data_IF_283762059311
#
_entry.id   IF_283762059311
#
_cell.length_a   1.000
_cell.length_b   1.000
_cell.length_c   1.000
_cell.angle_alpha   90.00
_cell.angle_beta   90.00
_cell.angle_gamma   90.00
#
_symmetry.space_group_name_H-M   'P 1'
#
loop_
_entity.id
_entity.type
_entity.pdbx_description
1 polymer ?
#
# COMPACT_ATOMS: atom_id res chain seq x y z
N UNK A 1 -3.02 3.68 3.20
CA UNK A 1 -0.91 3.00 3.58
C UNK A 1 -0.21 4.30 3.47
N UNK A 2 -0.35 5.32 2.36
CA UNK A 2 -0.21 6.59 2.11
C UNK A 2 -0.27 7.54 2.92
N UNK A 3 -1.31 7.58 3.69
CA UNK A 3 -1.39 8.52 4.89
C UNK A 3 -0.78 8.40 6.08
N UNK A 4 -0.74 6.82 6.46
CA UNK A 4 -0.02 6.77 7.21
C UNK A 4 1.44 6.64 7.59
N UNK A 5 2.58 6.66 6.18
CA UNK A 5 3.56 7.23 5.65
C UNK A 5 3.44 8.23 6.41
N UNK A 6 2.79 9.52 6.13
CA UNK A 6 2.98 11.38 5.61
C UNK A 6 2.81 11.15 7.40
N UNK A 7 2.34 10.43 7.76
CA UNK A 7 1.75 10.75 9.30
C UNK A 7 3.05 10.32 10.29
N UNK A 8 3.61 9.16 9.76
CA UNK A 8 4.42 8.54 10.61
C UNK A 8 6.28 8.86 10.17
N UNK A 9 6.41 9.26 8.44
CA UNK A 9 7.19 9.31 7.84
C UNK A 9 7.73 10.68 7.80
N UNK A 10 8.36 11.42 8.81
CA UNK A 10 9.15 12.69 8.79
C UNK A 10 9.29 13.71 7.84
N UNK A 11 10.25 12.19 6.82
CA UNK A 11 11.46 13.18 6.23
C UNK A 11 10.79 11.92 4.60
N UNK A 12 9.57 11.67 4.56
CA UNK A 12 8.90 11.09 3.16
C UNK A 12 9.16 11.71 2.07
N UNK A 13 10.06 11.33 0.87
CA UNK A 13 10.59 12.33 0.04
C UNK A 13 9.68 11.47 -1.10
N UNK A 14 9.68 10.18 -0.97
CA UNK A 14 9.86 9.65 -2.23
C UNK A 14 8.60 7.93 -2.33
N UNK A 15 8.33 7.44 -2.85
CA UNK A 15 7.25 6.57 -2.82
C UNK A 15 7.00 5.50 -4.25
N UNK A 16 7.51 4.20 -4.20
CA UNK A 16 7.56 3.38 -4.85
C UNK A 16 6.78 2.34 -5.16
N UNK A 17 5.82 1.93 -6.10
CA UNK A 17 5.15 1.31 -6.06
C UNK A 17 4.98 0.36 -7.37
N UNK A 18 5.50 -1.00 -6.81
CA UNK A 18 5.40 -1.43 -8.46
C UNK A 18 4.36 -2.74 -8.33
N UNK A 19 3.13 -3.05 -8.77
CA UNK A 19 2.09 -3.39 -9.46
C UNK A 19 1.84 -4.39 -10.57
N UNK A 20 0.41 -5.37 -10.40
CA UNK A 20 0.31 -5.61 -11.33
C UNK A 20 -0.55 -4.58 -11.93
N UNK A 21 -1.01 -5.10 -13.46
CA UNK A 21 -2.19 -4.35 -14.73
C UNK A 21 -3.14 -4.96 -13.72
N UNK A 22 -4.14 -4.45 -13.89
CA UNK A 22 -5.61 -4.66 -13.57
C UNK A 22 -5.85 -4.88 -15.07
N UNK A 23 -5.92 -6.48 -15.61
CA UNK A 23 -6.15 -6.64 -16.85
C UNK A 23 -7.65 -6.33 -17.16
N UNK A 24 -8.76 -6.60 -16.44
CA UNK A 24 -10.37 -5.80 -16.42
C UNK A 24 -10.49 -4.67 -16.26
N UNK A 25 -9.49 -3.67 -15.81
CA UNK A 25 -9.95 -2.56 -15.57
C UNK A 25 -8.39 -1.55 -15.54
N UNK A 26 -7.74 -1.46 -16.74
CA UNK A 26 -6.67 -0.78 -16.48
C UNK A 26 -6.80 0.65 -16.62
N UNK A 27 -7.95 0.85 -17.38
CA UNK A 27 -7.88 2.50 -17.10
C UNK A 27 -8.29 3.31 -16.26
N UNK A 28 -9.22 2.68 -15.19
CA UNK A 28 -10.00 3.16 -13.96
C UNK A 28 -8.45 2.91 -12.98
N UNK A 29 -7.13 1.93 -13.24
CA UNK A 29 -6.34 1.86 -12.25
C UNK A 29 -5.21 2.77 -12.08
N UNK A 30 -4.95 3.00 -13.88
CA UNK A 30 -4.02 4.32 -14.07
C UNK A 30 -4.89 5.90 -13.78
N UNK A 31 -6.23 5.86 -13.79
CA UNK A 31 -6.79 6.94 -13.46
C UNK A 31 -7.00 7.05 -11.85
N UNK A 32 -6.57 6.02 -11.22
CA UNK A 32 -6.48 6.23 -9.77
C UNK A 32 -5.39 6.71 -9.01
N UNK A 33 -4.36 6.13 -9.64
CA UNK A 33 -3.26 5.70 -9.53
C UNK A 33 -2.41 7.36 -10.08
N UNK A 34 -3.12 8.12 -11.10
CA UNK A 34 -2.65 9.36 -11.25
C UNK A 34 -3.67 10.31 -10.46
N UNK A 35 -4.51 10.09 -9.79
CA UNK A 35 -5.79 11.11 -8.78
C UNK A 35 -4.12 10.73 -7.63
N UNK A 36 -4.34 9.72 -6.87
CA UNK A 36 -3.00 9.28 -5.74
C UNK A 36 -1.73 10.46 -6.07
N UNK A 37 -1.16 10.18 -7.24
CA UNK A 37 -0.04 10.95 -7.54
C UNK A 37 -0.09 12.27 -7.26
N UNK A 38 -0.83 12.72 -8.14
CA UNK A 38 -1.72 14.14 -8.19
C UNK A 38 -1.85 14.62 -6.50
N UNK A 39 -2.13 13.81 -6.01
CA UNK A 39 -2.52 14.26 -3.99
C UNK A 39 -1.41 14.12 -3.29
N UNK A 40 -0.28 13.37 -3.46
CA UNK A 40 1.34 13.13 -2.56
C UNK A 40 2.01 14.40 -3.55
N UNK A 41 1.97 14.99 -4.72
CA UNK A 41 2.70 16.01 -5.15
C UNK A 41 2.52 17.30 -5.09
N UNK A 42 1.38 17.67 -4.19
CA UNK A 42 0.85 18.84 -3.65
C UNK A 42 1.53 18.85 -2.62
N UNK A 43 1.94 17.64 -1.48
CA UNK A 43 2.45 17.66 -0.20
C UNK A 43 4.37 17.02 -0.64
N UNK A 44 4.25 17.70 -1.86
CA UNK A 44 6.16 17.34 -1.97
C UNK A 44 6.43 15.90 -1.97
N UNK A 45 5.71 15.17 -1.42
CA UNK A 45 6.20 14.20 -2.09
C UNK A 45 5.79 13.03 -3.51
N UNK A 46 6.68 12.55 -4.18
CA UNK A 46 6.73 11.84 -5.40
C UNK A 46 6.42 10.28 -5.34
N UNK A 47 5.57 10.20 -6.43
CA UNK A 47 5.18 8.39 -6.41
C UNK A 47 5.36 8.29 -7.79
N UNK A 48 6.55 7.00 -7.74
CA UNK A 48 6.45 6.55 -8.84
C UNK A 48 6.06 5.21 -8.94
N UNK A 49 5.27 4.23 -10.51
CA UNK A 49 4.68 3.62 -10.37
C UNK A 49 5.19 2.60 -11.53
N UNK A 50 5.42 1.23 -11.50
CA UNK A 50 5.82 0.91 -12.35
C UNK A 50 4.81 -0.60 -12.46
N UNK A 51 4.93 -0.82 -13.62
CA UNK A 51 3.61 -2.19 -13.69
C UNK A 51 4.56 -3.69 -14.16
N UNK A 52 4.40 -4.81 -13.70
CA UNK A 52 5.33 -6.29 -13.61
C UNK A 52 4.44 -6.95 -13.59
N UNK A 53 4.46 -7.91 -14.76
CA UNK A 53 3.39 -8.86 -14.52
C UNK A 53 3.69 -10.34 -13.92
N UNK A 54 5.28 -9.96 -13.48
CA UNK A 54 5.94 -11.05 -13.02
C UNK A 54 6.31 -11.30 -11.18
N UNK A 55 5.60 -10.13 -11.03
CA UNK A 55 5.55 -9.75 -8.89
C UNK A 55 4.73 -11.27 -8.39
N UNK A 56 5.36 -11.36 -7.78
CA UNK A 56 4.87 -12.91 -6.89
C UNK A 56 4.92 -12.26 -5.22
N UNK A 57 5.90 -11.24 -4.77
CA UNK A 57 5.92 -10.92 -3.20
C UNK A 57 5.32 -9.89 -3.39
N UNK A 58 5.08 -9.79 -2.21
CA UNK A 58 4.59 -8.53 -1.45
C UNK A 58 5.33 -8.47 -0.25
N UNK A 59 6.16 -7.22 -0.73
CA UNK A 59 6.77 -6.67 -0.03
C UNK A 59 6.79 -5.23 0.26
N UNK A 60 7.45 -4.14 1.63
CA UNK A 60 7.65 -2.93 1.86
C UNK A 60 9.09 -3.05 2.32
N UNK A 61 9.54 -2.25 1.62
CA UNK A 61 10.95 -1.54 1.69
C UNK A 61 11.33 -0.43 2.30
N UNK A 62 11.63 -0.13 3.09
CA UNK A 62 11.98 1.05 4.05
C UNK A 62 13.37 1.47 3.74
N UNK A 63 13.59 2.75 3.58
CA UNK A 63 15.08 3.03 3.33
C UNK A 63 16.14 3.40 4.71
N UNK A 64 15.33 2.83 5.75
CA UNK A 64 16.23 2.49 7.05
C UNK A 64 16.58 1.25 7.14
N UNK A 65 16.15 -0.10 6.24
CA UNK A 65 17.01 -0.99 6.49
C UNK A 65 15.85 -2.15 6.74
N UNK A 66 14.51 -1.64 7.04
CA UNK A 66 13.38 -2.59 7.36
C UNK A 66 12.61 -3.03 5.74
N UNK A 67 12.55 -4.27 5.54
CA UNK A 67 11.73 -5.05 5.01
C UNK A 67 10.24 -5.73 5.54
N UNK A 68 9.43 -5.69 5.18
CA UNK A 68 8.11 -6.03 5.90
C UNK A 68 7.34 -6.81 4.08
N UNK A 69 7.36 -8.01 4.82
CA UNK A 69 6.55 -9.38 3.78
C UNK A 69 4.89 -9.12 4.39
N UNK A 70 4.20 -9.59 3.66
CA UNK A 70 3.08 -9.77 4.23
C UNK A 70 2.39 -10.49 3.21
N UNK A 71 1.84 -11.92 3.53
CA UNK A 71 1.73 -12.77 2.94
C UNK A 71 0.09 -12.42 2.07
N UNK A 72 -0.91 -11.62 2.02
CA UNK A 72 -1.91 -11.22 1.93
C UNK A 72 -1.32 -9.64 0.94
N UNK A 73 -0.49 -9.13 1.21
CA UNK A 73 -0.20 -7.48 1.30
C UNK A 73 -0.92 -6.44 1.89
N UNK A 74 -1.13 -5.77 1.14
CA UNK A 74 -2.02 -4.36 1.88
C UNK A 74 -3.58 -5.10 2.04
N UNK A 75 -3.78 -5.94 1.25
CA UNK A 75 -5.43 -6.62 1.27
C UNK A 75 -5.43 -8.00 2.29
N UNK A 76 -5.41 -7.66 3.32
CA UNK A 76 -5.97 -8.56 4.37
C UNK A 76 -7.03 -8.58 5.39
N UNK A 77 -7.83 -7.00 5.09
CA UNK A 77 -9.31 -6.99 6.00
C UNK A 77 -10.45 -7.58 5.40
N UNK A 78 -11.53 -8.29 6.02
CA UNK A 78 -12.20 -8.63 5.47
C UNK A 78 -13.30 -7.55 5.30
N UNK A 79 -14.08 -7.44 4.10
CA UNK A 79 -15.31 -6.86 3.44
C UNK A 79 -16.04 -6.85 4.85
N UNK A 80 -16.63 -5.40 4.62
CA UNK A 80 -17.79 -5.21 5.77
C UNK A 80 -19.27 -5.71 5.21
N UNK A 81 -20.04 -6.61 6.10
CA UNK A 81 -21.59 -6.50 5.81
C UNK A 81 -22.43 -5.48 6.20
N UNK A 82 -22.17 -4.23 4.95
CA UNK A 82 -22.68 -2.95 6.02
C UNK A 82 -22.17 -2.02 5.49
N UNK A 83 -23.02 -0.93 4.94
CA UNK A 83 -22.34 0.59 5.03
C UNK A 83 -22.27 1.10 6.35
N UNK A 84 -22.63 1.18 7.30
CA UNK A 84 -22.42 2.28 8.78
C UNK A 84 -22.75 0.80 9.71
N UNK A 85 -21.26 -0.15 9.66
CA UNK A 85 -21.21 -1.26 10.69
C UNK A 85 -19.71 -0.48 11.16
N UNK A 86 -18.92 -1.14 12.50
CA UNK A 86 -18.11 -0.62 13.50
C UNK A 86 -17.16 -1.57 12.43
N UNK A 87 -15.98 -0.43 12.34
CA UNK A 87 -14.50 -1.21 11.23
C UNK A 87 -15.12 -0.53 9.94
N UNK A 88 -16.04 -0.07 9.77
CA UNK A 88 -16.20 0.30 8.20
C UNK A 88 -14.87 1.84 7.60
N UNK A 89 -15.16 2.30 8.48
CA UNK A 89 -13.94 3.75 8.25
C UNK A 89 -12.70 3.06 9.24
N UNK A 90 -12.88 2.63 10.63
CA UNK A 90 -11.52 2.30 11.29
C UNK A 90 -10.96 0.89 11.05
N UNK A 91 -9.87 1.05 10.22
CA UNK A 91 -9.32 -0.30 10.10
C UNK A 91 -8.82 -1.07 10.74
N UNK A 92 -8.65 -0.50 12.47
CA UNK A 92 -8.18 -1.09 13.49
C UNK A 92 -9.44 -1.60 13.99
N UNK A 93 -10.55 -1.77 14.12
CA UNK A 93 -11.28 -2.07 14.36
C UNK A 93 -12.35 -3.39 13.22
N UNK A 94 -11.65 -3.38 12.32
CA UNK A 94 -11.95 -4.27 10.59
C UNK A 94 -11.39 -5.66 11.35
N UNK A 95 -12.23 -6.75 11.05
CA UNK A 95 -12.01 -8.29 11.07
C UNK A 95 -10.84 -8.16 9.97
N UNK A 96 -9.45 -9.13 10.34
CA UNK A 96 -8.74 -9.60 9.55
C UNK A 96 -8.87 -10.85 8.85
N UNK A 97 -8.60 -11.15 7.22
CA UNK A 97 -7.91 -12.16 6.45
C UNK A 97 -6.96 -13.07 7.67
N UNK A 98 -7.05 -14.23 7.75
CA UNK A 98 -5.49 -14.54 8.09
C UNK A 98 -4.27 -14.56 7.17
N UNK A 99 -3.32 -14.07 7.70
CA UNK A 99 -2.02 -13.57 6.82
C UNK A 99 -1.11 -14.08 7.82
N UNK A 100 0.41 -13.88 7.45
CA UNK A 100 1.65 -13.83 7.88
C UNK A 100 2.23 -12.57 7.66
N UNK A 101 2.81 -12.04 8.92
CA UNK A 101 3.59 -10.77 8.59
C UNK A 101 5.05 -10.92 8.74
N UNK A 102 6.25 -11.36 8.11
CA UNK A 102 7.50 -11.48 8.29
C UNK A 102 8.59 -10.09 8.20
N UNK A 103 9.16 -9.48 9.34
CA UNK A 103 9.83 -8.64 9.28
C UNK A 103 11.37 -8.74 9.52
N UNK A 104 12.25 -8.26 8.34
CA UNK A 104 13.36 -8.25 8.20
C UNK A 104 13.96 -6.99 8.32
N UNK A 105 15.29 -6.98 8.89
CA UNK A 105 16.12 -5.93 9.02
C UNK A 105 17.95 -6.33 8.08
N UNK A 106 17.67 -5.18 6.93
CA UNK A 106 19.16 -5.51 6.46
C UNK A 106 20.23 -4.90 6.97
N UNK A 107 20.72 -6.13 7.85
CA UNK A 107 22.11 -5.47 8.26
C UNK A 107 23.26 -5.03 7.28
N UNK A 108 23.02 -3.94 7.25
CA UNK A 108 24.61 -3.37 6.63
C UNK A 108 25.90 -3.72 7.36
#
# INVERSE_FOLDING_TARGET
FCELLIKRCVRLESIRLVTKENPEDKAFQALKFSELKSSLAKRGISLSIAYSNTLHDREIYLNNGWIIKIGRGLDFFKSTHGQLIIGSIDLSLRPCLQTTIDIFATTD
#
